data_IF_088499856178
#
_entry.id   IF_088499856178
#
_cell.length_a   1.000
_cell.length_b   1.000
_cell.length_c   1.000
_cell.angle_alpha   90.00
_cell.angle_beta   90.00
_cell.angle_gamma   90.00
#
_symmetry.space_group_name_H-M   'P 1'
#
loop_
_entity.id
_entity.type
_entity.pdbx_description
1 polymer ?
#
# COMPACT_ATOMS: atom_id res chain seq x y z
N UNK A 1 -10.05 -15.67 38.42
CA UNK A 1 -10.40 -13.82 38.73
C UNK A 1 -9.21 -13.28 37.54
N UNK A 2 -9.71 -12.29 36.21
CA UNK A 2 -8.46 -12.02 35.88
C UNK A 2 -8.28 -10.89 36.38
N UNK A 3 -6.74 -10.38 36.43
CA UNK A 3 -6.24 -9.25 36.95
C UNK A 3 -6.96 -7.74 36.54
N UNK A 4 -6.81 -6.52 36.66
CA UNK A 4 -7.11 -5.23 36.05
C UNK A 4 -5.79 -4.79 34.72
N UNK A 5 -4.92 -5.62 35.96
CA UNK A 5 -3.56 -5.65 34.47
C UNK A 5 -3.72 -6.20 33.38
N UNK A 6 -4.25 -7.85 33.48
CA UNK A 6 -4.70 -8.65 32.49
C UNK A 6 -5.71 -8.01 31.22
N UNK A 7 -6.46 -7.04 31.61
CA UNK A 7 -6.95 -6.90 30.82
C UNK A 7 -7.01 -5.07 29.91
N UNK A 8 -6.15 -4.87 30.58
CA UNK A 8 -5.20 -3.47 29.36
C UNK A 8 -4.31 -4.23 28.58
N UNK A 9 -4.13 -5.49 28.79
CA UNK A 9 -2.67 -6.22 27.87
C UNK A 9 -3.76 -6.78 26.90
N UNK A 10 -4.91 -7.26 27.24
CA UNK A 10 -5.87 -7.87 26.12
C UNK A 10 -6.59 -6.91 25.19
N UNK A 11 -6.98 -5.66 25.58
CA UNK A 11 -7.74 -4.53 24.89
C UNK A 11 -6.86 -4.28 24.04
N UNK A 12 -5.54 -3.55 24.58
CA UNK A 12 -4.27 -3.39 23.55
C UNK A 12 -3.78 -4.33 22.42
N UNK A 13 -4.23 -5.68 22.47
CA UNK A 13 -3.63 -6.51 21.62
C UNK A 13 -5.05 -6.37 20.53
N UNK A 14 -6.24 -6.32 21.07
CA UNK A 14 -7.50 -6.22 19.97
C UNK A 14 -7.55 -5.80 19.67
N UNK A 15 -7.11 -3.80 20.04
CA UNK A 15 -6.70 -3.34 18.89
C UNK A 15 -5.52 -3.02 17.63
N UNK A 16 -4.89 -3.44 18.09
CA UNK A 16 -3.76 -3.60 17.31
C UNK A 16 -3.86 -4.49 16.48
N UNK A 17 -4.74 -5.89 16.24
CA UNK A 17 -4.87 -6.84 15.52
C UNK A 17 -6.08 -6.21 14.52
N UNK A 18 -7.02 -5.56 15.16
CA UNK A 18 -8.55 -4.64 14.34
C UNK A 18 -7.40 -3.64 13.72
N UNK A 19 -6.61 -2.85 13.77
CA UNK A 19 -5.97 -1.89 12.84
C UNK A 19 -5.10 -2.56 12.34
N UNK A 20 -4.62 -3.82 12.17
CA UNK A 20 -3.50 -4.46 11.75
C UNK A 20 -4.62 -4.72 9.75
N UNK A 21 -6.00 -5.45 10.50
CA UNK A 21 -7.01 -5.58 10.11
C UNK A 21 -7.86 -5.00 9.32
N UNK A 22 -7.75 -3.93 9.63
CA UNK A 22 -8.38 -2.23 8.44
C UNK A 22 -7.84 -2.03 7.45
N UNK A 23 -6.09 -2.01 7.73
CA UNK A 23 -5.24 -2.03 6.45
C UNK A 23 -5.35 -2.80 5.53
N UNK A 24 -5.39 -3.86 5.46
CA UNK A 24 -5.36 -4.66 4.70
C UNK A 24 -6.78 -5.05 3.93
N UNK A 25 -7.65 -4.94 4.62
CA UNK A 25 -8.94 -4.17 4.31
C UNK A 25 -8.98 -2.97 3.22
N UNK A 26 -8.79 -2.13 3.72
CA UNK A 26 -8.67 -1.00 3.16
C UNK A 26 -7.72 -0.98 1.74
N UNK A 27 -6.74 -1.81 2.09
CA UNK A 27 -6.07 -2.20 0.63
C UNK A 27 -7.01 -2.80 -0.55
N UNK A 28 -7.77 -3.86 -0.01
CA UNK A 28 -8.39 -4.73 -0.75
C UNK A 28 -9.46 -3.64 -1.31
N UNK A 29 -10.45 -2.74 -0.43
CA UNK A 29 -11.53 -2.18 -1.36
C UNK A 29 -11.37 -1.41 -1.63
N UNK A 30 -9.63 -0.81 -1.56
CA UNK A 30 -9.60 0.43 -2.83
C UNK A 30 -9.24 0.07 -4.07
N UNK A 31 -8.10 -1.44 -4.15
CA UNK A 31 -7.97 -2.17 -5.08
C UNK A 31 -8.89 -2.45 -5.69
N UNK A 32 -10.18 -3.20 -5.08
CA UNK A 32 -11.29 -3.28 -5.75
C UNK A 32 -11.79 -2.44 -6.73
N UNK A 33 -12.26 -1.02 -5.89
CA UNK A 33 -12.90 0.02 -6.64
C UNK A 33 -12.26 0.74 -7.66
N UNK A 34 -10.68 0.52 -7.34
CA UNK A 34 -10.01 0.85 -8.27
C UNK A 34 -10.27 0.11 -9.70
N UNK A 35 -10.05 -1.43 -9.44
CA UNK A 35 -10.24 -2.30 -10.61
C UNK A 35 -11.44 -1.99 -11.12
N UNK A 36 -12.77 -1.93 -10.63
CA UNK A 36 -13.91 -1.98 -11.20
C UNK A 36 -13.90 -0.67 -12.09
N UNK A 37 -13.81 0.31 -11.49
CA UNK A 37 -13.41 1.82 -12.08
C UNK A 37 -12.98 1.66 -13.16
N UNK A 38 -11.09 0.87 -13.47
CA UNK A 38 -10.67 1.21 -14.54
C UNK A 38 -11.41 0.44 -15.87
N UNK A 39 -11.32 -0.98 -15.40
CA UNK A 39 -12.07 -1.60 -16.72
C UNK A 39 -13.25 -1.05 -16.89
N UNK A 40 -14.40 -0.02 -16.33
CA UNK A 40 -15.94 0.32 -16.48
C UNK A 40 -15.25 1.56 -17.48
N UNK A 41 -14.39 2.03 -17.30
CA UNK A 41 -13.64 3.51 -17.91
C UNK A 41 -13.08 2.67 -19.33
N UNK A 42 -12.39 1.66 -19.38
CA UNK A 42 -11.45 1.55 -20.57
C UNK A 42 -12.79 0.64 -21.38
N UNK A 43 -14.04 0.15 -20.89
CA UNK A 43 -14.95 -0.91 -21.81
C UNK A 43 -15.76 0.33 -22.44
N UNK A 44 -16.03 1.44 -21.69
CA UNK A 44 -17.44 2.67 -22.16
C UNK A 44 -16.50 3.62 -22.52
N UNK A 45 -15.34 3.93 -22.38
CA UNK A 45 -14.38 5.18 -22.29
C UNK A 45 -15.50 6.64 -23.19
N UNK A 46 -16.24 7.26 -22.64
CA UNK A 46 -16.96 8.04 -22.40
C UNK A 46 -16.88 8.94 -21.62
N UNK A 47 -16.63 10.45 -21.95
CA UNK A 47 -16.46 11.66 -20.79
C UNK A 47 -16.30 11.67 -19.25
N UNK A 48 -17.25 11.11 -19.11
CA UNK A 48 -17.92 10.95 -17.69
C UNK A 48 -17.03 10.03 -17.08
N UNK A 49 -16.69 8.75 -17.70
CA UNK A 49 -15.99 7.55 -17.44
C UNK A 49 -14.40 8.11 -17.23
N UNK A 50 -13.96 8.74 -18.09
CA UNK A 50 -12.30 9.37 -18.52
C UNK A 50 -12.13 10.33 -16.73
N UNK A 51 -13.36 11.22 -16.96
CA UNK A 51 -13.46 11.65 -15.66
C UNK A 51 -13.07 11.28 -14.34
N UNK A 52 -14.13 9.99 -14.14
CA UNK A 52 -13.92 9.68 -12.70
C UNK A 52 -12.90 8.25 -12.80
N UNK A 53 -12.08 8.11 -13.74
CA UNK A 53 -10.63 7.11 -13.65
C UNK A 53 -9.63 8.02 -13.35
N UNK A 54 -9.56 9.14 -13.43
CA UNK A 54 -8.75 10.55 -13.60
C UNK A 54 -8.89 10.67 -11.96
N UNK A 55 -10.34 10.72 -11.57
CA UNK A 55 -10.31 11.29 -10.09
C UNK A 55 -10.01 10.50 -9.11
N UNK A 56 -10.60 8.90 -9.51
CA UNK A 56 -10.38 7.78 -8.49
C UNK A 56 -8.32 7.86 -7.97
N UNK A 57 -8.20 7.69 -10.02
CA UNK A 57 -6.36 7.60 -9.37
C UNK A 57 -5.58 8.42 -8.82
N UNK A 58 -6.39 9.97 -8.95
CA UNK A 58 -5.25 10.64 -8.28
C UNK A 58 -5.53 10.93 -6.76
N UNK A 59 -6.65 10.60 -6.14
CA UNK A 59 -7.30 10.19 -4.64
C UNK A 59 -6.27 9.11 -4.15
N UNK A 60 -6.39 7.89 -4.97
CA UNK A 60 -5.78 6.86 -4.36
C UNK A 60 -4.24 7.11 -4.34
N UNK A 61 -3.61 7.57 -5.48
CA UNK A 61 -2.36 8.25 -5.38
C UNK A 61 -2.09 8.92 -4.69
N UNK A 62 -2.16 10.16 -4.21
CA UNK A 62 -2.40 10.89 -2.96
C UNK A 62 -2.30 10.11 -1.82
N UNK A 63 -3.36 9.37 -1.36
CA UNK A 63 -3.52 8.76 -0.28
C UNK A 63 -2.18 7.85 0.00
N UNK A 64 -1.97 7.38 -1.59
CA UNK A 64 -0.65 6.34 -1.56
C UNK A 64 0.74 7.25 -0.50
N UNK A 65 0.56 8.72 -1.31
CA UNK A 65 1.72 9.31 -1.25
C UNK A 65 1.60 9.50 0.59
N UNK A 66 0.42 9.99 0.97
CA UNK A 66 0.12 10.23 2.41
C UNK A 66 0.97 8.44 3.28
N UNK A 67 0.31 7.98 2.41
CA UNK A 67 0.77 6.47 3.81
C UNK A 67 1.96 6.13 3.91
N UNK A 68 2.49 6.13 2.38
CA UNK A 68 4.49 6.05 2.47
C UNK A 68 5.07 6.89 3.04
N UNK A 69 4.40 8.47 3.23
CA UNK A 69 5.58 9.31 3.80
C UNK A 69 5.19 8.68 5.50
N UNK A 70 4.05 8.25 5.85
CA UNK A 70 3.10 8.13 7.08
C UNK A 70 4.54 7.05 7.67
N UNK A 71 4.54 5.91 6.98
CA UNK A 71 5.22 4.52 6.99
C UNK A 71 6.59 4.72 6.95
N UNK A 72 6.85 5.77 5.93
CA UNK A 72 8.77 6.19 6.37
C UNK A 72 8.52 6.61 7.47
N UNK A 73 8.05 8.31 8.25
CA UNK A 73 7.95 8.27 9.17
C UNK A 73 8.22 7.75 10.58
N UNK A 74 7.12 6.58 10.44
CA UNK A 74 7.35 5.72 11.87
C UNK A 74 8.92 4.55 11.28
N UNK A 75 9.40 4.44 10.45
CA UNK A 75 10.32 3.25 10.23
C UNK A 75 11.71 4.57 10.40
N UNK A 76 11.79 5.84 10.34
CA UNK A 76 13.30 6.32 10.90
C UNK A 76 13.13 6.91 12.26
N UNK A 77 12.38 6.30 12.89
CA UNK A 77 12.16 6.48 14.45
C UNK A 77 12.55 5.13 14.98
N UNK A 78 11.91 4.27 14.43
CA UNK A 78 12.74 2.82 14.31
C UNK A 78 14.15 2.29 14.18
N UNK A 79 14.36 2.91 13.10
CA UNK A 79 16.05 2.58 12.20
C UNK A 79 16.75 2.93 13.55
N UNK A 80 16.45 3.48 14.54
CA UNK A 80 17.76 4.25 15.92
C UNK A 80 18.21 2.72 16.17
N UNK A 81 17.33 2.28 16.65
CA UNK A 81 17.81 0.73 17.49
C UNK A 81 17.22 -0.55 15.68
N UNK A 82 16.70 -0.23 14.96
CA UNK A 82 16.09 -1.31 14.10
C UNK A 82 17.08 -1.19 12.65
N UNK A 83 17.76 -2.39 12.08
CA UNK A 83 18.24 -2.23 10.52
C UNK A 83 16.79 -2.31 9.81
N UNK A 84 16.34 -1.64 9.21
CA UNK A 84 14.98 -1.37 7.93
C UNK A 84 15.59 -1.12 6.81
N UNK A 85 15.58 -2.42 5.74
CA UNK A 85 15.95 -2.16 4.59
C UNK A 85 14.47 -1.46 3.73
N UNK A 86 14.85 -0.59 2.50
CA UNK A 86 13.93 -0.39 2.34
C UNK A 86 12.74 -0.90 1.35
N UNK A 87 12.92 -2.81 1.10
CA UNK A 87 12.72 -3.95 0.48
C UNK A 87 11.75 -4.25 1.47
N UNK A 88 12.24 -4.38 2.66
CA UNK A 88 11.29 -4.69 4.01
C UNK A 88 10.28 -4.08 4.02
N UNK A 89 10.33 -3.10 4.57
CA UNK A 89 9.67 -1.25 4.88
C UNK A 89 8.29 -1.58 3.55
N UNK A 90 8.87 -0.94 2.31
CA UNK A 90 7.59 -0.81 1.28
C UNK A 90 7.47 -2.38 0.34
N UNK A 91 7.86 -3.29 0.44
CA UNK A 91 8.06 -4.28 -0.41
C UNK A 91 7.53 -5.73 0.81
N UNK A 92 8.09 -5.49 1.66
CA UNK A 92 7.12 -6.54 2.95
C UNK A 92 8.45 -8.22 2.60
N UNK A 93 8.99 -7.53 2.23
CA UNK A 93 10.27 -8.67 2.35
C UNK A 93 10.75 -9.02 3.45
N UNK A 94 11.29 -10.54 3.38
CA UNK A 94 11.73 -11.57 4.58
C UNK A 94 10.48 -11.38 5.30
N UNK A 95 10.60 -11.96 6.59
CA UNK A 95 9.72 -12.00 7.80
C UNK A 95 9.33 -10.58 8.94
N UNK A 96 9.56 -10.05 7.69
CA UNK A 96 8.92 -8.56 8.34
C UNK A 96 7.25 -8.55 8.80
N UNK A 97 6.49 -9.15 7.67
CA UNK A 97 4.97 -9.66 7.76
C UNK A 97 4.48 -10.99 7.76
N UNK A 98 3.75 -11.90 8.44
CA UNK A 98 3.39 -12.91 8.72
C UNK A 98 2.50 -13.60 7.59
N UNK A 99 2.80 -14.16 6.80
CA UNK A 99 2.31 -14.27 5.21
C UNK A 99 1.36 -14.33 4.77
N UNK A 100 -0.01 -14.44 5.27
CA UNK A 100 -1.28 -14.25 4.94
C UNK A 100 -0.95 -12.65 4.53
N UNK A 101 -0.38 -11.45 5.34
CA UNK A 101 -0.91 -10.41 5.31
C UNK A 101 0.15 -9.69 4.22
N UNK A 102 1.40 -10.47 4.48
CA UNK A 102 2.04 -10.46 2.93
C UNK A 102 1.58 -10.56 1.90
N UNK A 103 1.25 -11.92 1.17
CA UNK A 103 0.62 -12.09 0.27
C UNK A 103 -0.62 -11.47 0.17
N UNK A 104 -1.48 -11.25 0.66
CA UNK A 104 -2.26 -10.06 0.78
C UNK A 104 -2.58 -9.41 -0.02
N UNK A 105 -1.37 -8.40 0.39
CA UNK A 105 -1.13 -7.27 0.49
C UNK A 105 -0.13 -6.85 -1.45
N UNK A 106 0.54 -7.87 -1.36
CA UNK A 106 1.37 -8.36 -2.65
C UNK A 106 0.20 -8.47 -3.61
N UNK A 107 -0.80 -9.52 -3.74
CA UNK A 107 -1.78 -9.58 -4.44
C UNK A 107 -2.35 -8.37 -5.17
N UNK A 108 -2.46 -7.35 -3.61
CA UNK A 108 -3.69 -6.07 -4.16
C UNK A 108 -2.39 -5.01 -5.12
N UNK A 109 -0.92 -4.83 -4.69
CA UNK A 109 -0.21 -4.00 -5.32
C UNK A 109 0.10 -5.08 -7.08
N UNK A 110 -0.06 -6.38 -7.29
CA UNK A 110 0.24 -6.92 -8.28
C UNK A 110 -0.93 -6.55 -9.12
N UNK A 111 -2.20 -6.58 -8.77
CA UNK A 111 -3.80 -6.40 -9.37
C UNK A 111 -3.56 -4.82 -9.78
N UNK A 112 -3.14 -3.89 -8.69
CA UNK A 112 -2.90 -2.61 -9.20
C UNK A 112 -2.33 -1.89 -10.26
N UNK A 113 -0.88 -3.32 -10.54
CA UNK A 113 0.18 -3.04 -11.32
C UNK A 113 -0.67 -3.91 -13.21
N UNK A 114 -1.21 -4.80 -12.61
CA UNK A 114 -1.62 -5.46 -13.49
C UNK A 114 -2.50 -4.52 -14.43
N UNK A 115 -3.48 -4.10 -13.57
CA UNK A 115 -4.64 -3.08 -14.11
C UNK A 115 -4.91 -1.72 -14.69
N UNK A 116 -3.45 -1.21 -13.88
CA UNK A 116 -3.11 0.35 -14.37
C UNK A 116 -2.62 -0.22 -15.48
N UNK A 117 -1.61 -0.93 -15.41
CA UNK A 117 -0.91 -0.95 -16.74
C UNK A 117 -1.78 -1.47 -17.82
N UNK A 118 -2.69 -2.47 -18.30
CA UNK A 118 -3.03 -3.31 -18.79
C UNK A 118 -4.48 -1.77 -19.65
N UNK A 119 -5.20 -0.89 -18.86
CA UNK A 119 -5.95 -0.07 -19.14
C UNK A 119 -5.36 0.89 -20.04
N UNK A 120 -3.77 1.87 -19.39
CA UNK A 120 -3.40 2.32 -20.19
C UNK A 120 -2.92 1.74 -21.50
N UNK A 121 -2.16 0.42 -21.74
CA UNK A 121 -2.23 0.05 -23.04
C UNK A 121 -3.35 -0.46 -23.78
N UNK A 122 -4.06 -0.58 -23.21
CA UNK A 122 -5.76 -1.14 -24.11
C UNK A 122 -6.29 0.07 -25.06
N UNK A 123 -6.14 1.54 -24.39
CA UNK A 123 -6.16 2.82 -24.80
C UNK A 123 -5.37 3.78 -24.51
N UNK A 124 -4.51 3.38 -25.80
CA UNK A 124 -3.02 4.41 -25.98
C UNK A 124 -2.96 5.84 -26.51
N UNK A 125 -4.33 5.63 -26.91
CA UNK A 125 -4.67 7.37 -27.27
C UNK A 125 -6.07 8.09 -27.05
N UNK A 126 -6.36 9.77 -26.83
CA UNK A 126 -7.66 9.80 -26.22
C UNK A 126 -7.74 11.22 -27.95
N UNK A 127 -9.28 11.07 -27.99
CA UNK A 127 -9.40 11.49 -29.17
C UNK A 127 -8.52 12.15 -30.31
N UNK A 128 -7.97 10.91 -30.85
CA UNK A 128 -6.79 10.81 -31.79
C UNK A 128 -5.58 11.55 -31.81
N UNK A 129 -4.97 11.86 -30.41
CA UNK A 129 -4.10 12.55 -29.88
C UNK A 129 -3.15 11.56 -29.25
N UNK A 130 -2.41 11.35 -29.44
CA UNK A 130 -0.75 10.87 -28.62
C UNK A 130 -1.55 11.04 -27.25
N UNK A 131 -1.17 9.85 -26.40
CA UNK A 131 -1.68 9.93 -24.59
C UNK A 131 -2.70 9.44 -24.45
N UNK A 132 -2.58 8.68 -23.27
CA UNK A 132 -3.88 8.40 -22.54
C UNK A 132 -4.40 9.09 -21.16
N UNK A 133 -5.97 9.03 -21.33
CA UNK A 133 -6.01 9.40 -19.49
C UNK A 133 -6.01 8.59 -18.84
N UNK A 134 -6.15 7.19 -19.60
CA UNK A 134 -6.06 5.79 -18.62
C UNK A 134 -4.75 5.39 -18.03
N UNK A 135 -3.49 6.45 -18.94
CA UNK A 135 -1.98 6.62 -18.24
C UNK A 135 -1.99 6.89 -16.56
N UNK A 136 -2.68 8.04 -16.16
CA UNK A 136 -3.22 7.93 -14.90
C UNK A 136 -3.13 7.04 -13.98
N UNK A 137 -3.27 5.94 -14.24
CA UNK A 137 -4.12 4.39 -13.61
C UNK A 137 -2.81 3.59 -13.31
N UNK A 138 -1.84 4.10 -14.15
CA UNK A 138 -0.35 3.81 -13.93
C UNK A 138 0.54 3.98 -12.60
N UNK A 139 -0.65 5.39 -11.76
CA UNK A 139 0.07 5.67 -10.47
C UNK A 139 -0.13 5.03 -9.33
N UNK A 140 -1.87 4.21 -9.74
CA UNK A 140 -2.57 4.08 -8.14
C UNK A 140 -1.78 2.94 -7.69
N UNK A 141 -0.70 1.66 -8.37
CA UNK A 141 0.08 1.06 -7.06
C UNK A 141 1.07 1.73 -6.26
N UNK A 142 1.27 3.11 -6.11
CA UNK A 142 1.88 4.16 -5.27
C UNK A 142 0.86 3.62 -3.77
N UNK A 143 -0.26 3.45 -3.93
CA UNK A 143 -1.09 3.14 -3.00
C UNK A 143 -0.94 1.65 -1.81
N UNK A 144 -0.58 0.99 -3.39
CA UNK A 144 -0.45 -0.75 -2.20
C UNK A 144 1.01 -0.86 -1.61
N UNK A 145 2.54 0.14 -2.20
CA UNK A 145 3.63 0.68 -1.62
C UNK A 145 3.61 1.10 -0.82
N UNK A 146 2.76 2.71 -0.70
CA UNK A 146 2.43 3.16 0.76
C UNK A 146 1.68 2.30 2.11
N UNK A 147 0.47 1.70 1.78
CA UNK A 147 0.19 1.10 2.76
C UNK A 147 0.99 -0.17 3.35
N UNK A 148 1.99 -0.50 1.95
CA UNK A 148 2.82 -1.63 2.84
C UNK A 148 3.99 -0.96 3.58
N UNK A 149 4.44 0.26 3.51
CA UNK A 149 5.20 0.72 4.20
C UNK A 149 4.48 1.05 5.55
N UNK A 150 2.88 1.95 5.23
CA UNK A 150 2.79 2.08 6.28
C UNK A 150 2.22 1.38 7.70
N UNK A 151 1.87 -0.86 6.73
CA UNK A 151 1.71 -1.73 8.09
C UNK A 151 2.77 -1.81 8.35
N UNK A 152 4.11 -1.81 7.75
CA UNK A 152 5.22 -2.53 8.09
C UNK A 152 5.88 -1.22 9.25
N UNK A 153 6.02 0.37 9.37
CA UNK A 153 6.32 0.82 9.79
C UNK A 153 5.97 0.64 11.22
N UNK A 154 4.31 0.52 11.54
CA UNK A 154 3.82 0.25 13.07
C UNK A 154 3.98 -1.21 13.18
N UNK A 155 3.76 -2.15 12.75
CA UNK A 155 3.74 -3.46 13.02
C UNK A 155 4.66 -4.53 12.68
N UNK A 156 5.73 -3.83 11.93
CA UNK A 156 6.37 -5.13 11.10
C UNK A 156 7.72 -5.11 12.01
N UNK A 157 8.32 -6.80 12.29
CA UNK A 157 9.37 -6.91 12.82
C UNK A 157 10.50 -6.60 12.15
N UNK A 158 11.55 -6.06 12.60
CA UNK A 158 12.66 -5.59 11.90
C UNK A 158 14.04 -5.90 12.76
N UNK A 159 15.23 -6.52 12.07
CA UNK A 159 16.28 -6.87 13.30
C UNK A 159 17.09 -5.97 13.97
N UNK A 160 17.88 -6.61 14.84
CA UNK A 160 18.68 -5.40 15.55
C UNK A 160 19.58 -4.36 14.91
N UNK A 161 19.72 -3.23 14.97
CA UNK A 161 20.21 -2.38 14.24
C UNK A 161 22.27 -2.93 14.20
N UNK A 162 22.87 -3.26 13.40
CA UNK A 162 24.12 -3.65 13.49
C UNK A 162 24.76 -2.73 13.44
N UNK A 163 25.77 -2.28 14.72
CA UNK A 163 26.97 -1.33 14.67
C UNK A 163 28.17 -1.91 14.57
N UNK A 164 28.26 -1.06 13.47
CA UNK A 164 30.10 -1.28 12.55
C UNK A 164 31.43 -1.28 14.04
N UNK A 165 31.44 -2.48 14.54
CA UNK A 165 32.78 -2.37 15.62
C UNK A 165 33.96 -1.61 14.98
N UNK A 166 34.65 -1.02 15.75
CA UNK A 166 35.47 0.20 15.57
C UNK A 166 36.46 -0.44 15.24
N UNK A 167 37.49 -0.67 13.32
CA UNK A 167 38.61 -1.01 13.50
C UNK A 167 39.62 -1.13 14.71
N UNK A 168 40.49 -1.61 15.29
CA UNK A 168 41.22 -1.85 16.67
C UNK A 168 42.76 -1.04 15.73
#
# INVERSE_FOLDING_TARGET
MCSPHDYGILCRNCEERSAVSKIVLCNRVATLVFSVVAVVSAIFFTSASRVAIVAVSLVLFAAGVATFLLGYFAAVQRSREEEIAVTQLFFLAGDVAPKNVRLAMWYCLAAQCVVGLGVALARPSTDGKAGSVMAFAVMVPMLGIGLNGLWAGKFGTFGPRQLKSAPE
#
